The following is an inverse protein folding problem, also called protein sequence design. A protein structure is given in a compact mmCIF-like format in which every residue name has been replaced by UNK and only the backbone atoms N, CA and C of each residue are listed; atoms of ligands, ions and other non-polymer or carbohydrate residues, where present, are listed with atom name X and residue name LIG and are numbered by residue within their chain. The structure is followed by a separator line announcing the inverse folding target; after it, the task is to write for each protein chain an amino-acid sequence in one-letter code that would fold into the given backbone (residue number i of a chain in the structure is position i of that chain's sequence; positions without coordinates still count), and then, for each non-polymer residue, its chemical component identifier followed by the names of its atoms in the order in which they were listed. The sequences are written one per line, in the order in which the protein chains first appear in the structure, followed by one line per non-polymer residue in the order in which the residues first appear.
data_IF_043876886491
#
_entry.id   IF_043876886491
#
_cell.length_a   1.000
_cell.length_b   1.000
_cell.length_c   1.000
_cell.angle_alpha   90.00
_cell.angle_beta   90.00
_cell.angle_gamma   90.00
#
_symmetry.space_group_name_H-M   'P 1'
#
loop_
_entity.id
_entity.type
_entity.pdbx_description
1 polymer ?
#
# COMPACT_ATOMS: atom_id res chain seq x y z
N UNK A 1 -6.04 29.89 9.65
CA UNK A 1 -4.59 29.51 8.63
C UNK A 1 -4.81 28.26 7.64
N UNK A 2 -5.24 29.19 6.61
CA UNK A 2 -5.85 28.22 4.99
C UNK A 2 -4.26 27.73 4.57
N UNK A 3 -3.54 26.65 5.25
CA UNK A 3 -2.58 25.88 4.56
C UNK A 3 -2.68 25.21 3.35
N UNK A 4 -2.22 25.90 2.31
CA UNK A 4 -2.28 24.91 1.25
C UNK A 4 -1.72 23.48 1.66
N UNK A 5 -2.77 22.37 0.84
CA UNK A 5 -2.22 21.21 0.94
C UNK A 5 -0.95 20.85 -0.05
N UNK A 6 -0.11 20.43 0.83
CA UNK A 6 1.39 20.79 0.30
C UNK A 6 1.39 19.02 -0.34
N UNK A 7 1.46 18.59 -1.32
CA UNK A 7 2.19 17.98 -2.25
C UNK A 7 3.22 17.08 -1.70
N UNK A 8 3.11 16.15 -1.08
CA UNK A 8 4.59 15.41 -0.22
C UNK A 8 5.04 14.38 -1.86
N UNK A 9 6.02 14.22 -1.44
CA UNK A 9 6.49 13.11 -2.60
C UNK A 9 7.24 12.43 -1.81
N UNK A 10 7.40 10.79 -1.87
CA UNK A 10 8.04 9.61 -1.40
C UNK A 10 8.78 9.02 -2.89
N UNK A 11 10.51 8.88 -2.76
CA UNK A 11 10.92 8.45 -3.61
C UNK A 11 11.84 7.31 -2.76
N UNK A 12 11.83 6.14 -3.61
CA UNK A 12 12.63 4.91 -3.62
C UNK A 12 13.21 4.66 -3.92
N UNK A 13 14.87 4.76 -3.39
CA UNK A 13 15.70 4.66 -4.89
C UNK A 13 16.98 3.22 -3.65
N UNK A 14 16.67 2.21 -4.82
CA UNK A 14 17.56 0.76 -3.72
C UNK A 14 18.04 0.14 -4.62
N UNK A 15 19.12 -0.72 -4.56
CA UNK A 15 19.65 -1.90 -5.46
C UNK A 15 18.40 -2.84 -5.63
N UNK A 16 18.71 -3.46 -6.99
CA UNK A 16 17.41 -4.36 -7.28
C UNK A 16 17.34 -5.51 -6.57
N UNK A 17 18.26 -6.18 -5.35
CA UNK A 17 17.93 -6.83 -4.58
C UNK A 17 17.02 -6.66 -3.56
N UNK A 18 16.73 -5.28 -3.23
CA UNK A 18 16.37 -4.50 -2.35
C UNK A 18 14.52 -5.04 -2.06
N UNK A 19 13.65 -5.12 -0.91
CA UNK A 19 12.40 -5.81 -1.21
C UNK A 19 11.42 -4.61 -1.73
N UNK A 20 12.15 -3.64 -2.01
CA UNK A 20 11.38 -2.54 -2.17
C UNK A 20 10.98 -2.67 -3.82
N UNK A 21 11.32 -3.26 -4.37
CA UNK A 21 11.04 -4.04 -5.73
C UNK A 21 9.95 -4.76 -6.08
N UNK A 22 9.75 -4.91 -4.61
CA UNK A 22 8.07 -5.74 -4.63
C UNK A 22 6.86 -5.04 -4.62
N UNK A 23 7.20 -3.58 -4.54
CA UNK A 23 6.34 -2.75 -4.51
C UNK A 23 5.62 -2.61 -6.21
N UNK A 24 6.64 -2.73 -7.06
CA UNK A 24 6.08 -2.62 -8.58
C UNK A 24 5.36 -4.13 -8.98
N UNK A 25 5.51 -5.12 -8.38
CA UNK A 25 4.74 -6.58 -8.43
C UNK A 25 3.47 -6.33 -7.70
N UNK A 26 3.33 -5.53 -6.58
CA UNK A 26 2.08 -5.62 -6.02
C UNK A 26 1.30 -4.59 -6.76
N UNK A 27 2.24 -3.45 -7.38
CA UNK A 27 1.02 -2.72 -8.37
C UNK A 27 0.49 -3.26 -9.65
N UNK A 28 1.37 -4.30 -10.02
CA UNK A 28 1.12 -4.82 -11.62
C UNK A 28 -0.05 -5.92 -10.96
N UNK A 29 -0.15 -6.50 -10.06
CA UNK A 29 -1.01 -7.10 -9.75
C UNK A 29 -2.16 -6.54 -9.48
N UNK A 30 -2.10 -5.47 -8.22
CA UNK A 30 -3.61 -5.02 -8.54
C UNK A 30 -4.43 -4.14 -9.57
N UNK A 31 -3.82 -3.97 -10.47
CA UNK A 31 -3.94 -2.93 -11.85
C UNK A 31 -4.51 -4.11 -12.94
N UNK A 32 -4.27 -5.73 -12.61
CA UNK A 32 -5.10 -6.69 -13.66
C UNK A 32 -5.74 -7.67 -12.72
N UNK A 33 -5.73 -7.39 -11.26
CA UNK A 33 -6.36 -8.00 -10.74
C UNK A 33 -7.92 -6.95 -9.81
N UNK A 34 -8.43 -6.67 -10.11
CA UNK A 34 -10.13 -5.69 -10.03
C UNK A 34 -10.68 -5.79 -8.47
N UNK A 35 -10.62 -7.05 -8.11
CA UNK A 35 -11.54 -7.89 -7.33
C UNK A 35 -10.28 -7.50 -6.29
N UNK A 36 -8.97 -7.55 -5.97
CA UNK A 36 -8.27 -7.56 -5.28
C UNK A 36 -8.05 -6.10 -4.61
N UNK A 37 -7.62 -5.32 -5.38
CA UNK A 37 -7.58 -3.87 -5.95
C UNK A 37 -8.75 -3.06 -5.05
N UNK A 38 -10.18 -3.98 -5.22
CA UNK A 38 -11.37 -3.34 -4.30
C UNK A 38 -10.85 -3.78 -3.24
N UNK A 39 -10.55 -4.84 -2.49
CA UNK A 39 -10.20 -5.06 -1.01
C UNK A 39 -9.39 -4.16 -0.55
N UNK A 40 -8.78 -4.13 -1.36
CA UNK A 40 -7.51 -3.13 -0.90
C UNK A 40 -7.57 -1.48 -0.40
N UNK A 41 -8.61 -1.14 -1.33
CA UNK A 41 -9.52 -0.02 -1.47
C UNK A 41 -10.32 0.26 -0.15
N UNK A 42 -11.36 -1.20 0.30
CA UNK A 42 -11.86 -1.20 1.41
C UNK A 42 -11.16 -0.90 2.76
N UNK A 43 -10.50 -1.69 2.74
CA UNK A 43 -9.23 -2.00 3.85
C UNK A 43 -8.88 -0.31 4.27
N UNK A 44 -8.25 -0.29 3.11
CA UNK A 44 -7.97 1.64 3.47
C UNK A 44 -8.64 2.92 3.94
N UNK A 45 -9.85 2.69 3.28
CA UNK A 45 -11.09 3.50 3.61
C UNK A 45 -11.36 3.21 5.37
N UNK A 46 -11.65 1.73 5.70
CA UNK A 46 -11.82 1.19 7.00
C UNK A 46 -10.31 1.87 7.87
N UNK A 47 -9.02 1.76 7.69
CA UNK A 47 -8.18 2.11 8.07
C UNK A 47 -7.32 3.85 9.11
N UNK A 48 -8.31 4.00 7.34
CA UNK A 48 -8.24 5.71 7.62
C UNK A 48 -9.14 6.37 8.39
N UNK A 49 -10.66 5.73 8.76
CA UNK A 49 -11.49 6.10 9.51
C UNK A 49 -10.92 5.99 11.15
N UNK A 50 -10.59 4.12 10.74
CA UNK A 50 -10.19 3.84 12.25
C UNK A 50 -9.07 5.08 13.21
N UNK A 51 -7.93 4.98 12.06
CA UNK A 51 -6.83 5.77 12.77
C UNK A 51 -6.42 7.15 12.01
N UNK A 52 -7.23 7.93 11.88
CA UNK A 52 -7.19 9.37 11.16
C UNK A 52 -6.15 10.32 12.00
N UNK A 53 -6.07 10.02 13.18
CA UNK A 53 -4.92 10.72 14.15
C UNK A 53 -3.70 9.54 14.26
N UNK A 54 -3.66 8.47 13.86
CA UNK A 54 -2.41 7.64 13.96
C UNK A 54 -2.07 7.07 12.47
N UNK A 55 -0.80 7.40 12.24
CA UNK A 55 -0.38 7.51 10.98
C UNK A 55 0.32 5.73 11.22
N UNK A 56 0.99 5.75 11.96
CA UNK A 56 1.49 4.36 12.56
C UNK A 56 0.94 3.50 12.50
N UNK A 57 -0.55 3.46 12.85
CA UNK A 57 -1.44 2.25 12.90
C UNK A 57 -2.02 2.27 11.61
N UNK A 58 -2.40 3.22 11.01
CA UNK A 58 -2.74 2.99 9.42
C UNK A 58 -1.67 2.58 8.40
N UNK A 59 -0.25 2.54 8.70
CA UNK A 59 0.73 2.40 7.81
C UNK A 59 0.38 0.96 8.23
N UNK A 60 0.94 0.28 9.70
CA UNK A 60 1.28 -1.17 10.20
C UNK A 60 -0.12 -1.99 9.47
N UNK A 61 -1.58 -1.60 9.61
CA UNK A 61 -2.77 -1.90 9.36
C UNK A 61 -2.63 -2.81 7.83
N UNK A 62 -1.80 -2.25 6.93
CA UNK A 62 -1.96 -2.64 5.66
C UNK A 62 -1.21 -3.94 5.21
N UNK A 63 -0.18 -4.06 6.38
CA UNK A 63 1.20 -4.88 6.20
C UNK A 63 0.44 -6.58 5.73
N UNK A 64 -0.63 -7.27 6.57
CA UNK A 64 -0.93 -8.40 6.28
C UNK A 64 -1.20 -8.40 5.09
N UNK A 65 -2.15 -7.56 4.83
CA UNK A 65 -3.03 -7.56 3.17
C UNK A 65 -2.04 -7.72 1.84
N UNK A 66 -0.46 -6.71 1.99
CA UNK A 66 0.21 -6.24 1.26
C UNK A 66 0.90 -7.74 1.77
N UNK A 67 1.27 -8.51 2.55
CA UNK A 67 1.88 -9.91 2.06
C UNK A 67 1.30 -10.85 1.75
N UNK A 68 0.32 -11.14 1.98
CA UNK A 68 -0.81 -12.10 1.62
C UNK A 68 -1.21 -11.43 -0.06
N UNK A 69 -1.09 -10.71 -0.64
CA UNK A 69 -0.59 -10.50 -1.81
C UNK A 69 0.34 -10.89 -2.61
N UNK A 70 1.36 -10.63 -2.27
CA UNK A 70 2.86 -10.91 -2.57
C UNK A 70 2.98 -12.19 -2.87
N UNK A 71 2.73 -12.75 -1.68
CA UNK A 71 2.51 -14.18 -1.77
C UNK A 71 1.57 -14.93 -2.91
N UNK A 72 0.13 -14.18 -3.15
CA UNK A 72 -0.32 -14.78 -4.04
C UNK A 72 0.63 -14.77 -5.32
N UNK A 73 1.13 -13.71 -5.49
CA UNK A 73 2.05 -13.76 -6.93
C UNK A 73 3.23 -14.89 -6.99
N UNK A 74 3.64 -14.76 -6.02
CA UNK A 74 4.53 -16.16 -5.77
C UNK A 74 4.39 -17.52 -5.94
N UNK A 75 2.93 -17.76 -6.33
CA UNK A 75 1.96 -18.82 -6.21
C UNK A 75 1.57 -19.43 -7.48
N UNK A 76 1.48 -18.15 -8.41
CA UNK A 76 1.35 -18.76 -9.77
C UNK A 76 2.22 -18.51 -10.87
#
# INVERSE_FOLDING_TARGET
MDGKKEQIFHIHMCPNDNVMWKQIDFRDFLNTNKKRAKEYEDLKLELASKFKNDRGSYVLGKTDFIKETLELIGNN
#
